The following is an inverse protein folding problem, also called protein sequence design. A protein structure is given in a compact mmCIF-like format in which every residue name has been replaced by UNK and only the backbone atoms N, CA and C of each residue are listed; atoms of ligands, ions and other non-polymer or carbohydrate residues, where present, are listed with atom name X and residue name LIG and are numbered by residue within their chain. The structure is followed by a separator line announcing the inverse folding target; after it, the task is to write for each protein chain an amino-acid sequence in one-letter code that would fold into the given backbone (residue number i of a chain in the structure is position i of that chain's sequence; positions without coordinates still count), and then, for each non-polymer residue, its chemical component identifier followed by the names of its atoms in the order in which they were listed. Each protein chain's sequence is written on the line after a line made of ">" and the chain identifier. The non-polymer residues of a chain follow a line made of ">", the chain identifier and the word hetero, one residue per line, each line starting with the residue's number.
data_IF_112961252075
#
_entry.id   IF_112961252075
#
_cell.length_a   1.000
_cell.length_b   1.000
_cell.length_c   1.000
_cell.angle_alpha   90.00
_cell.angle_beta   90.00
_cell.angle_gamma   90.00
#
_symmetry.space_group_name_H-M   'P 1'
#
loop_
_entity.id
_entity.type
_entity.pdbx_description
1 polymer ?
#
# COMPACT_ATOMS: atom_id res chain seq x y z
N UNK A 1 10.85 -60.80 13.19
CA UNK A 1 11.19 -59.32 13.55
C UNK A 1 10.25 -58.65 12.56
N UNK A 2 9.76 -57.83 13.54
CA UNK A 2 8.75 -57.03 12.85
C UNK A 2 9.42 -55.49 12.54
N UNK A 3 9.38 -55.05 11.49
CA UNK A 3 9.80 -53.85 11.33
C UNK A 3 8.98 -52.90 11.51
N UNK A 4 9.45 -51.44 12.49
CA UNK A 4 8.50 -50.45 12.66
C UNK A 4 8.79 -49.34 11.75
N UNK A 5 8.20 -48.49 10.79
CA UNK A 5 8.43 -47.28 9.87
C UNK A 5 7.86 -46.71 10.22
N UNK A 6 8.93 -45.34 10.87
CA UNK A 6 8.08 -44.67 11.46
C UNK A 6 7.68 -43.61 10.43
N UNK A 7 5.91 -43.02 9.99
CA UNK A 7 5.98 -42.44 9.72
C UNK A 7 6.43 -41.11 10.07
N UNK A 8 7.07 -40.44 9.44
CA UNK A 8 7.34 -38.98 8.72
C UNK A 8 6.48 -37.92 9.03
N UNK A 9 5.12 -37.42 9.77
CA UNK A 9 4.25 -36.64 9.16
C UNK A 9 4.87 -34.85 8.71
N UNK A 10 5.11 -35.19 6.96
CA UNK A 10 5.30 -34.18 6.64
C UNK A 10 4.12 -33.05 6.79
N UNK A 11 3.93 -31.83 7.75
CA UNK A 11 3.62 -30.59 7.84
C UNK A 11 3.65 -30.19 6.19
N UNK A 12 3.19 -30.36 5.43
CA UNK A 12 3.54 -28.69 4.30
C UNK A 12 2.50 -27.89 4.80
N UNK A 13 2.92 -27.09 5.81
CA UNK A 13 2.58 -25.39 5.99
C UNK A 13 2.32 -24.78 4.17
N UNK A 14 1.25 -25.07 4.15
CA UNK A 14 0.72 -24.66 2.94
C UNK A 14 1.07 -22.80 3.14
N UNK A 15 1.68 -22.22 2.63
CA UNK A 15 1.92 -20.81 2.76
C UNK A 15 0.90 -20.63 1.62
N UNK A 16 -0.59 -20.17 2.11
CA UNK A 16 -1.48 -19.30 1.52
C UNK A 16 -1.03 -17.84 1.38
N UNK A 17 -0.07 -17.63 -0.42
CA UNK A 17 -0.32 -16.46 -0.39
C UNK A 17 -1.68 -15.57 -0.93
N UNK A 18 -1.99 -14.96 -0.09
CA UNK A 18 -3.19 -14.77 0.26
C UNK A 18 -3.13 -13.31 -1.27
N UNK A 19 -3.44 -14.01 -2.34
CA UNK A 19 -3.76 -13.19 -3.31
C UNK A 19 -4.80 -11.70 -3.34
N UNK A 20 -4.06 -10.54 -3.53
CA UNK A 20 -5.05 -9.47 -3.18
C UNK A 20 -6.06 -9.86 -4.34
N UNK A 21 -7.30 -9.62 -3.70
CA UNK A 21 -8.59 -9.86 -4.13
C UNK A 21 -8.76 -8.10 -5.06
N UNK A 22 -9.72 -8.43 -6.47
CA UNK A 22 -9.97 -7.36 -7.08
C UNK A 22 -10.25 -6.41 -6.51
N UNK A 23 -11.35 -6.28 -5.90
CA UNK A 23 -11.69 -4.96 -5.00
C UNK A 23 -10.72 -4.38 -4.35
N UNK A 24 -9.47 -4.72 -4.67
CA UNK A 24 -8.58 -3.92 -3.74
C UNK A 24 -7.47 -3.84 -5.07
N UNK A 25 -7.63 -3.94 -6.28
CA UNK A 25 -6.72 -3.61 -7.45
C UNK A 25 -7.45 -2.05 -8.37
N UNK A 26 -6.64 -1.58 -8.49
CA UNK A 26 -7.31 -0.28 -9.44
C UNK A 26 -5.34 -0.27 -10.11
N UNK A 27 -5.34 0.18 -11.73
CA UNK A 27 -4.63 0.12 -12.75
C UNK A 27 -4.96 1.79 -13.67
N UNK A 28 -3.52 2.67 -13.10
CA UNK A 28 -3.77 3.94 -14.31
C UNK A 28 -2.87 3.54 -14.80
N UNK A 29 -3.07 4.27 -16.01
CA UNK A 29 -1.93 4.59 -17.22
C UNK A 29 -1.26 5.35 -16.88
N UNK A 30 -0.01 5.95 -17.11
CA UNK A 30 0.33 7.09 -17.09
C UNK A 30 -0.11 8.66 -17.27
N UNK A 31 -1.14 7.92 -18.68
CA UNK A 31 -1.45 9.63 -18.95
C UNK A 31 -3.15 9.63 -18.14
N UNK A 32 -3.58 8.62 -17.55
CA UNK A 32 -4.63 8.54 -16.51
C UNK A 32 -4.38 9.10 -15.16
N UNK A 33 -2.81 8.81 -14.49
CA UNK A 33 -2.43 9.17 -13.52
C UNK A 33 -1.98 10.76 -13.48
N UNK A 34 -1.67 11.50 -14.65
CA UNK A 34 -1.62 12.52 -14.77
C UNK A 34 -2.89 13.61 -14.50
N UNK A 35 -3.94 12.99 -15.79
CA UNK A 35 -5.26 13.71 -16.16
C UNK A 35 -5.74 13.93 -14.72
N UNK A 36 -5.89 12.48 -14.04
CA UNK A 36 -6.40 13.24 -12.29
C UNK A 36 -5.55 13.56 -11.41
N UNK A 37 -4.00 13.70 -11.62
CA UNK A 37 -3.03 14.62 -10.78
C UNK A 37 -3.63 16.25 -11.10
N UNK A 38 -4.04 16.74 -12.88
CA UNK A 38 -4.09 17.71 -12.64
C UNK A 38 -5.54 18.31 -12.59
N UNK A 39 -7.05 17.20 -12.42
CA UNK A 39 -8.10 17.57 -12.06
C UNK A 39 -8.09 17.61 -10.55
N UNK A 40 -6.93 17.01 -9.95
CA UNK A 40 -7.28 16.89 -7.96
C UNK A 40 -7.09 18.34 -8.01
N UNK A 41 -5.55 18.84 -8.44
CA UNK A 41 -4.84 20.25 -8.05
C UNK A 41 -5.90 21.11 -8.38
N UNK A 42 -6.80 20.90 -9.56
CA UNK A 42 -8.19 21.86 -10.16
C UNK A 42 -8.81 22.52 -9.12
N UNK A 43 -9.11 21.11 -8.38
CA UNK A 43 -10.34 20.96 -7.93
C UNK A 43 -9.56 21.69 -6.36
N UNK A 44 -8.75 21.72 -5.84
CA UNK A 44 -8.03 22.26 -4.52
C UNK A 44 -8.33 23.62 -4.59
N UNK A 45 -9.17 23.97 -3.94
CA UNK A 45 -9.50 25.29 -3.23
C UNK A 45 -8.69 25.51 -2.22
N UNK A 46 -7.67 26.69 -1.98
CA UNK A 46 -6.87 26.75 -1.16
C UNK A 46 -7.40 26.64 0.27
N UNK A 47 -8.65 26.31 0.58
CA UNK A 47 -9.65 26.21 2.15
C UNK A 47 -9.56 25.08 2.46
N UNK A 48 -9.36 23.88 1.61
CA UNK A 48 -9.17 22.52 2.59
C UNK A 48 -8.28 22.73 3.75
N UNK A 49 -9.06 22.74 5.22
CA UNK A 49 -8.14 23.48 6.39
C UNK A 49 -7.38 21.97 6.44
N UNK A 50 -5.88 22.38 6.61
CA UNK A 50 -5.09 21.50 7.50
C UNK A 50 -5.75 21.15 9.02
N UNK A 51 -6.60 20.36 9.09
CA UNK A 51 -6.75 19.22 9.75
C UNK A 51 -5.66 18.61 10.43
N UNK A 52 -4.49 19.67 10.82
CA UNK A 52 -3.61 19.66 11.63
C UNK A 52 -3.69 19.37 12.76
N UNK A 53 -4.79 19.12 13.56
CA UNK A 53 -4.70 18.38 15.13
C UNK A 53 -4.53 16.89 15.34
N UNK A 54 -3.32 16.77 15.31
CA UNK A 54 -3.39 15.11 15.72
C UNK A 54 -4.10 14.08 14.69
N UNK A 55 -3.59 13.87 13.84
CA UNK A 55 -3.67 12.82 12.64
C UNK A 55 -3.49 11.40 13.12
N UNK A 56 -4.05 10.63 13.29
CA UNK A 56 -3.95 9.24 14.03
C UNK A 56 -3.20 8.81 12.45
N UNK A 57 -2.16 7.84 12.98
CA UNK A 57 -1.14 7.02 11.72
C UNK A 57 -2.41 6.24 10.64
N UNK A 58 -2.43 6.44 9.69
CA UNK A 58 -3.13 5.87 9.27
C UNK A 58 -3.04 4.01 9.17
N UNK A 59 -1.94 3.59 9.09
CA UNK A 59 -1.64 2.72 8.44
C UNK A 59 -0.25 2.05 9.16
N UNK A 60 0.83 0.99 8.73
CA UNK A 60 2.16 0.71 8.63
C UNK A 60 2.13 -0.13 7.65
N UNK A 61 3.54 -0.17 7.22
CA UNK A 61 4.51 -0.97 5.73
C UNK A 61 5.31 -1.20 6.55
N UNK A 62 5.78 -2.50 6.39
CA UNK A 62 6.84 -2.90 6.54
C UNK A 62 7.88 -4.07 5.80
N UNK A 63 9.05 -4.35 5.92
CA UNK A 63 10.57 -4.88 4.40
C UNK A 63 10.14 -6.00 4.78
N UNK A 64 9.55 -6.91 5.41
CA UNK A 64 9.13 -7.98 5.56
C UNK A 64 7.49 -8.45 5.94
N UNK A 65 7.29 -9.57 5.43
CA UNK A 65 5.95 -10.89 5.33
C UNK A 65 5.16 -10.95 6.56
N UNK A 66 4.21 -10.64 6.81
CA UNK A 66 4.10 -10.84 8.35
C UNK A 66 3.93 -9.74 9.09
N UNK A 67 4.11 -8.37 8.92
CA UNK A 67 4.28 -6.81 9.56
C UNK A 67 5.65 -7.27 10.37
N UNK A 68 6.56 -7.97 9.72
CA UNK A 68 8.01 -7.98 10.56
C UNK A 68 9.24 -7.25 9.78
N UNK A 69 10.43 -7.16 10.53
CA UNK A 69 11.30 -6.62 10.43
C UNK A 69 11.02 -4.96 10.67
N UNK A 70 11.89 -4.28 9.80
CA UNK A 70 10.95 -2.84 10.04
C UNK A 70 10.31 -2.51 9.39
N UNK A 71 9.71 -1.41 10.24
CA UNK A 71 8.18 -1.22 9.99
C UNK A 71 8.29 0.46 9.80
N UNK A 72 7.24 1.32 9.02
CA UNK A 72 6.76 2.50 9.33
C UNK A 72 5.94 2.58 9.42
N UNK A 73 5.48 3.36 10.63
CA UNK A 73 4.19 3.92 11.06
C UNK A 73 4.06 5.28 10.41
N UNK A 74 2.72 5.77 9.67
CA UNK A 74 2.48 6.95 8.82
C UNK A 74 1.81 7.49 9.39
N UNK A 75 1.85 9.06 8.86
CA UNK A 75 0.62 10.08 9.11
C UNK A 75 0.84 10.85 7.63
N UNK A 76 0.39 9.54 6.72
CA UNK A 76 0.06 10.18 4.98
C UNK A 76 -0.64 11.67 5.32
N UNK A 77 -0.42 12.35 4.50
CA UNK A 77 -1.88 13.64 3.86
C UNK A 77 -3.03 13.18 3.59
N UNK A 78 -3.86 13.71 3.49
CA UNK A 78 -5.28 13.18 3.35
C UNK A 78 -5.72 14.09 2.59
N UNK A 79 -5.24 14.47 1.46
CA UNK A 79 -5.64 15.29 0.30
C UNK A 79 -5.49 14.74 -1.34
N UNK A 80 -5.87 13.38 -1.23
CA UNK A 80 -5.87 12.81 -2.25
C UNK A 80 -4.79 12.83 -3.31
N UNK A 81 -3.66 13.48 -2.86
CA UNK A 81 -2.25 13.55 -3.93
C UNK A 81 -1.40 12.48 -3.94
N UNK A 82 -0.99 11.76 -5.13
CA UNK A 82 0.38 10.67 -5.33
C UNK A 82 1.49 11.43 -4.26
N UNK A 83 2.18 10.86 -3.51
CA UNK A 83 3.54 11.22 -2.76
C UNK A 83 4.45 10.17 -2.67
N UNK A 84 5.63 10.55 -3.27
CA UNK A 84 6.41 9.92 -3.18
C UNK A 84 6.78 9.37 -1.90
N UNK A 85 6.99 7.49 -1.57
CA UNK A 85 7.82 6.80 -0.88
C UNK A 85 8.79 6.73 -0.10
N UNK A 86 9.49 7.67 -0.44
CA UNK A 86 10.94 7.92 -0.60
C UNK A 86 11.70 6.62 -0.94
N UNK A 87 12.91 7.05 -0.98
CA UNK A 87 14.46 6.62 -2.10
C UNK A 87 14.36 4.81 -1.21
N UNK A 88 14.54 5.13 0.43
CA UNK A 88 15.15 3.91 1.15
C UNK A 88 13.73 3.44 1.22
N UNK A 89 12.38 3.15 1.06
CA UNK A 89 11.62 2.34 0.77
C UNK A 89 10.99 2.19 -0.60
N UNK A 90 11.07 2.74 -1.01
CA UNK A 90 11.01 2.10 -2.78
C UNK A 90 11.07 0.75 -3.07
N UNK A 91 10.28 0.15 -3.63
CA UNK A 91 10.32 -1.13 -4.14
C UNK A 91 10.99 -2.10 -2.91
N UNK A 92 10.64 -1.97 -1.29
CA UNK A 92 11.13 -3.03 -0.75
C UNK A 92 9.90 -3.29 0.46
N UNK A 93 8.63 -3.09 0.10
CA UNK A 93 7.41 -2.82 0.69
C UNK A 93 6.87 -4.42 0.66
N UNK A 94 6.21 -5.40 1.76
CA UNK A 94 6.62 -6.29 1.90
C UNK A 94 5.24 -6.57 2.30
N UNK A 95 4.69 -5.97 3.20
CA UNK A 95 3.40 -6.08 4.16
C UNK A 95 2.89 -4.86 4.26
N UNK A 96 1.85 -4.47 4.39
CA UNK A 96 1.05 -3.33 4.89
C UNK A 96 -0.16 -3.62 5.46
N UNK A 97 -0.59 -2.33 6.46
CA UNK A 97 -1.96 -2.61 7.35
C UNK A 97 -2.45 -1.49 7.72
N UNK A 98 -3.65 -1.55 7.40
CA UNK A 98 -4.58 0.04 7.85
C UNK A 98 -5.07 0.24 8.88
N UNK A 99 -5.01 1.25 9.42
CA UNK A 99 -5.65 0.99 11.26
C UNK A 99 -6.99 1.73 11.24
N UNK A 100 -6.83 2.96 10.45
CA UNK A 100 -7.75 4.08 10.64
C UNK A 100 -9.15 3.82 9.83
N UNK A 101 -10.24 3.35 10.22
CA UNK A 101 -11.06 2.92 9.53
C UNK A 101 -11.93 4.04 8.77
N UNK A 102 -11.64 5.33 8.77
CA UNK A 102 -11.97 6.37 7.78
C UNK A 102 -11.19 6.98 6.51
N UNK A 103 -10.26 6.08 6.77
CA UNK A 103 -9.26 6.57 5.77
C UNK A 103 -9.15 5.25 5.06
N UNK A 104 -8.58 5.43 3.45
CA UNK A 104 -7.95 4.75 2.47
C UNK A 104 -6.73 5.48 1.56
N UNK A 105 -6.21 4.65 1.46
CA UNK A 105 -4.40 4.55 0.90
C UNK A 105 -4.70 3.59 -0.19
N UNK A 106 -3.61 4.17 -1.31
CA UNK A 106 -3.66 3.39 -2.54
C UNK A 106 -2.06 3.47 -2.79
N UNK A 107 -1.62 2.34 -2.41
CA UNK A 107 -0.09 2.48 -2.56
C UNK A 107 -0.19 1.79 -4.38
N UNK A 108 0.88 2.72 -5.29
CA UNK A 108 0.80 2.80 -6.08
C UNK A 108 2.73 1.90 -6.68
N UNK A 109 2.48 1.33 -8.03
CA UNK A 109 3.83 1.02 -7.97
C UNK A 109 4.68 1.94 -8.82
N UNK A 110 4.33 3.02 -9.26
CA UNK A 110 4.79 3.73 -10.39
C UNK A 110 4.99 5.24 -9.66
N UNK A 111 5.74 6.09 -9.83
CA UNK A 111 5.48 7.51 -9.41
C UNK A 111 6.43 7.82 -10.33
N UNK A 112 5.58 9.50 -10.91
CA UNK A 112 6.51 10.54 -11.63
C UNK A 112 6.46 11.78 -10.65
N UNK A 113 7.57 12.76 -10.57
CA UNK A 113 7.86 13.93 -10.23
C UNK A 113 7.27 15.10 -11.19
N UNK A 114 6.56 14.78 -12.39
CA UNK A 114 6.25 15.51 -13.45
C UNK A 114 5.23 16.45 -12.72
N UNK A 115 5.09 17.81 -12.90
CA UNK A 115 3.12 18.14 -12.56
C UNK A 115 3.37 18.39 -11.46
N UNK A 116 4.49 18.28 -10.67
CA UNK A 116 3.97 18.41 -8.79
C UNK A 116 3.87 16.72 -8.16
N UNK A 117 4.21 15.56 -8.83
CA UNK A 117 4.05 14.64 -8.60
C UNK A 117 2.88 13.86 -8.80
N UNK A 118 2.78 12.80 -9.19
CA UNK A 118 1.41 11.66 -9.23
C UNK A 118 2.00 10.46 -9.23
N UNK A 119 0.91 9.62 -9.02
CA UNK A 119 1.17 7.94 -8.85
C UNK A 119 0.61 7.25 -10.24
N UNK A 120 1.05 6.18 -9.97
CA UNK A 120 0.13 5.65 -11.62
C UNK A 120 1.08 4.11 -11.54
N UNK A 121 0.27 3.21 -12.71
CA UNK A 121 0.78 1.41 -12.64
C UNK A 121 0.12 0.71 -12.20
N UNK A 122 0.41 -0.15 -11.39
CA UNK A 122 -0.88 -0.78 -10.45
C UNK A 122 -1.14 -0.53 -9.11
N UNK A 123 -1.78 -0.37 -8.68
CA UNK A 123 -2.61 0.09 -7.28
C UNK A 123 -3.29 -0.62 -6.28
N UNK A 124 -2.60 -0.84 -5.16
CA UNK A 124 -3.14 -1.52 -4.01
C UNK A 124 -4.14 -0.81 -3.16
N UNK A 125 -5.36 -0.92 -2.92
CA UNK A 125 -6.20 -0.23 -2.40
C UNK A 125 -6.16 -0.87 -0.98
N UNK A 126 -6.16 -0.24 0.37
CA UNK A 126 -5.90 -0.41 1.53
C UNK A 126 -6.90 0.83 2.00
N UNK A 127 -8.23 0.14 2.94
CA UNK A 127 -9.06 0.67 3.88
C UNK A 127 -8.55 0.27 5.48
N UNK A 128 -9.07 1.60 6.19
CA UNK A 128 -8.63 1.07 7.80
C UNK A 128 -9.66 -0.31 7.88
N UNK A 129 -8.87 -0.87 8.68
CA UNK A 129 -8.77 -2.35 9.00
C UNK A 129 -8.25 -3.48 8.04
N UNK A 130 -7.99 -3.08 6.82
CA UNK A 130 -7.22 -3.89 5.69
C UNK A 130 -5.94 -4.45 6.26
N UNK A 131 -5.98 -5.68 6.04
CA UNK A 131 -4.13 -6.24 6.23
C UNK A 131 -4.10 -7.28 5.20
N UNK A 132 -2.52 -6.76 4.48
CA UNK A 132 -2.03 -7.17 3.84
C UNK A 132 -0.68 -8.32 4.08
N UNK A 133 -0.67 -9.13 5.05
CA UNK A 133 0.65 -9.73 5.87
C UNK A 133 1.41 -10.16 4.58
N UNK A 134 1.45 -10.22 3.25
CA UNK A 134 2.13 -10.81 2.15
C UNK A 134 1.89 -10.09 0.77
N UNK A 135 2.57 -9.00 0.42
CA UNK A 135 2.42 -8.70 -0.72
C UNK A 135 2.94 -9.62 -1.78
N UNK A 136 2.13 -10.06 -2.85
CA UNK A 136 2.57 -10.88 -4.03
C UNK A 136 2.78 -9.35 -4.95
N UNK A 137 3.41 -10.57 -6.35
CA UNK A 137 3.24 -9.46 -8.11
C UNK A 137 1.90 -9.07 -8.14
N UNK A 138 1.90 -7.95 -8.01
CA UNK A 138 2.90 -6.46 -8.85
C UNK A 138 3.73 -5.76 -7.83
N UNK A 139 2.71 -5.87 -6.72
CA UNK A 139 3.19 -4.81 -5.60
C UNK A 139 4.43 -5.10 -4.56
N UNK A 140 4.81 -6.39 -4.33
CA UNK A 140 6.08 -6.54 -3.23
C UNK A 140 7.26 -6.24 -4.08
N UNK A 141 7.73 -5.71 -3.38
CA UNK A 141 9.31 -4.51 -3.85
C UNK A 141 8.96 -3.54 -4.98
N UNK A 142 7.84 -3.28 -5.17
CA UNK A 142 7.54 -2.29 -6.41
C UNK A 142 6.79 -1.54 -6.16
N UNK A 143 6.18 -0.94 -4.75
CA UNK A 143 5.41 0.37 -4.75
C UNK A 143 6.35 1.56 -3.89
N UNK A 144 6.21 2.52 -5.16
CA UNK A 144 6.94 3.58 -5.22
C UNK A 144 6.20 5.14 -4.51
N UNK A 145 4.85 4.83 -4.51
CA UNK A 145 4.17 6.07 -3.96
C UNK A 145 2.64 5.53 -3.33
N UNK A 146 1.98 6.73 -2.72
CA UNK A 146 1.07 6.56 -1.64
C UNK A 146 -0.04 7.59 -2.29
N UNK A 147 -1.11 7.56 -2.40
CA UNK A 147 -2.52 8.19 -2.77
C UNK A 147 -3.37 8.34 -1.69
N UNK A 148 -3.52 9.37 -0.41
CA UNK A 148 -4.62 8.62 0.75
C UNK A 148 -5.37 9.82 0.99
N UNK A 149 -7.14 9.16 1.31
CA UNK A 149 -8.06 9.93 1.33
C UNK A 149 -9.03 9.69 2.30
N UNK A 150 -9.90 10.08 2.45
CA UNK A 150 -10.88 10.12 3.55
C UNK A 150 -12.10 9.18 2.63
N UNK A 151 -12.82 7.96 3.22
CA UNK A 151 -13.30 6.87 2.73
C UNK A 151 -14.95 7.22 3.15
#
# INVERSE_FOLDING_TARGET
>A
MVRLWSLTALVALASATTAVDSSHRLTLTKEEGLKQALEIKANQTDDEPQLGRRQSSFGRYCDNWDFSGPCVYHRFSIDNIGHYIGGDWNDRISSVEGFDADKRCIYWTEYSADSGGYCYGDGLIVNGGDRFPQLGWPYNDRISCHQCSWR
#
